data_IF_474984981393
#
_entry.id   IF_474984981393
#
_cell.length_a   1.000
_cell.length_b   1.000
_cell.length_c   1.000
_cell.angle_alpha   90.00
_cell.angle_beta   90.00
_cell.angle_gamma   90.00
#
_symmetry.space_group_name_H-M   'P 1'
#
loop_
_entity.id
_entity.type
_entity.pdbx_description
1 polymer ?
#
# COMPACT_ATOMS: atom_id res chain seq x y z
N UNK A 1 56.46 15.21 27.56
CA UNK A 1 58.12 14.41 26.94
C UNK A 1 57.29 13.13 27.50
N UNK A 2 57.85 11.76 27.02
CA UNK A 2 57.90 10.51 27.23
C UNK A 2 55.86 10.00 27.09
N UNK A 3 55.88 9.01 26.37
CA UNK A 3 56.90 8.75 25.29
C UNK A 3 56.74 7.33 25.43
N UNK A 4 56.13 6.18 24.89
CA UNK A 4 56.64 5.10 24.91
C UNK A 4 55.60 3.85 23.81
N UNK A 5 56.25 4.04 22.39
CA UNK A 5 55.81 3.10 21.65
C UNK A 5 56.68 1.50 22.23
N UNK A 6 55.98 0.52 21.71
CA UNK A 6 56.65 -1.17 21.24
C UNK A 6 55.89 -1.81 21.35
N UNK A 7 55.47 -3.11 20.30
CA UNK A 7 55.96 -3.32 19.33
C UNK A 7 55.04 -4.59 18.66
N UNK A 8 55.13 -4.89 17.43
CA UNK A 8 54.89 -6.21 16.46
C UNK A 8 55.74 -7.28 16.73
N UNK A 9 55.53 -8.45 17.01
CA UNK A 9 55.96 -9.37 16.42
C UNK A 9 54.28 -11.06 16.36
N UNK A 10 54.32 -11.76 15.91
CA UNK A 10 54.65 -12.45 14.78
C UNK A 10 55.85 -13.77 15.09
N UNK A 11 55.05 -14.65 15.33
CA UNK A 11 55.59 -16.42 14.85
C UNK A 11 54.59 -17.21 15.31
N UNK A 12 53.62 -17.83 14.33
CA UNK A 12 53.87 -19.01 13.49
C UNK A 12 54.02 -20.69 14.68
N UNK A 13 53.14 -21.70 14.39
CA UNK A 13 53.70 -22.92 14.95
C UNK A 13 52.97 -23.74 13.90
N UNK A 14 53.13 -25.20 13.91
CA UNK A 14 52.75 -26.19 13.14
C UNK A 14 53.52 -27.38 13.73
N UNK A 15 52.42 -28.71 13.05
CA UNK A 15 51.61 -28.93 11.54
C UNK A 15 51.12 -30.56 13.04
N UNK A 16 49.64 -30.97 12.07
CA UNK A 16 49.37 -32.37 11.94
C UNK A 16 49.09 -32.85 13.59
N UNK A 17 47.99 -33.47 13.21
CA UNK A 17 47.33 -34.82 12.94
C UNK A 17 46.37 -35.02 12.40
N UNK A 18 46.43 -36.01 11.81
CA UNK A 18 44.66 -36.53 10.89
C UNK A 18 44.68 -37.85 11.02
N UNK A 19 42.98 -38.01 11.22
CA UNK A 19 42.44 -39.33 10.89
C UNK A 19 41.17 -39.04 11.13
N UNK A 20 40.36 -38.66 9.85
CA UNK A 20 39.43 -39.89 9.53
C UNK A 20 38.17 -40.60 9.84
N UNK A 21 37.28 -39.83 9.96
CA UNK A 21 35.71 -40.32 9.72
C UNK A 21 34.60 -40.05 8.34
N UNK A 22 34.65 -41.34 7.59
CA UNK A 22 33.38 -41.65 6.65
C UNK A 22 32.01 -41.80 7.15
N UNK A 23 31.28 -40.98 6.56
CA UNK A 23 29.63 -40.53 6.61
C UNK A 23 29.01 -40.16 6.10
N UNK A 24 28.19 -40.62 5.04
CA UNK A 24 27.37 -40.47 3.89
C UNK A 24 27.04 -38.89 3.72
N UNK A 25 27.63 -39.34 2.49
CA UNK A 25 26.84 -37.40 1.55
C UNK A 25 25.42 -38.51 1.39
N UNK A 26 24.41 -37.72 1.94
CA UNK A 26 23.15 -38.30 1.39
C UNK A 26 23.16 -37.35 0.03
N UNK A 27 22.96 -37.81 -1.31
CA UNK A 27 22.89 -37.00 -2.25
C UNK A 27 21.20 -36.65 -2.43
N UNK A 28 21.14 -35.70 -1.41
CA UNK A 28 19.28 -35.26 -1.75
C UNK A 28 19.50 -34.22 -3.64
N UNK A 29 18.14 -35.09 -4.23
CA UNK A 29 17.89 -34.53 -5.49
C UNK A 29 17.82 -33.01 -5.60
N UNK A 30 18.51 -32.45 -6.00
CA UNK A 30 18.38 -30.93 -5.99
C UNK A 30 17.48 -31.15 -7.08
N UNK A 31 15.96 -31.17 -7.15
CA UNK A 31 15.15 -30.30 -7.71
C UNK A 31 15.30 -28.90 -7.85
N UNK A 32 16.06 -28.81 -9.87
CA UNK A 32 15.76 -27.33 -10.28
C UNK A 32 14.49 -27.01 -10.68
N UNK A 33 13.86 -26.30 -9.60
CA UNK A 33 12.98 -25.28 -9.39
C UNK A 33 13.09 -25.30 -10.74
N UNK A 34 12.67 -25.62 -11.85
CA UNK A 34 12.64 -24.95 -13.27
C UNK A 34 12.01 -23.45 -13.03
N UNK A 35 12.83 -21.84 -13.10
CA UNK A 35 12.59 -20.48 -12.71
C UNK A 35 11.27 -21.08 -14.60
N UNK A 36 9.89 -20.91 -13.98
CA UNK A 36 9.10 -20.49 -14.56
C UNK A 36 8.82 -18.91 -14.82
N UNK A 37 9.75 -18.85 -16.23
CA UNK A 37 9.89 -17.20 -16.44
C UNK A 37 7.96 -16.56 -16.71
N UNK A 38 7.85 -16.12 -15.22
CA UNK A 38 6.88 -15.39 -15.49
C UNK A 38 7.55 -14.03 -15.77
N UNK A 39 6.96 -13.86 -17.35
CA UNK A 39 6.95 -12.58 -18.21
C UNK A 39 5.25 -11.83 -17.49
N UNK A 40 5.16 -11.46 -16.16
CA UNK A 40 4.23 -10.75 -15.84
C UNK A 40 4.87 -9.07 -15.84
N UNK A 41 4.28 -8.91 -16.41
CA UNK A 41 4.61 -7.39 -16.66
C UNK A 41 4.23 -6.46 -15.30
N UNK A 42 5.33 -6.43 -14.37
CA UNK A 42 5.37 -6.11 -13.08
C UNK A 42 4.75 -4.97 -12.76
N UNK A 43 3.87 -4.72 -12.31
CA UNK A 43 3.10 -3.26 -11.99
C UNK A 43 3.82 -2.25 -11.18
N UNK A 44 4.38 -1.04 -11.59
CA UNK A 44 5.60 -0.56 -10.74
C UNK A 44 4.20 0.10 -10.03
N UNK A 45 4.07 0.27 -8.45
CA UNK A 45 3.06 0.83 -7.64
C UNK A 45 4.54 1.82 -6.57
N UNK A 46 3.45 2.98 -6.00
CA UNK A 46 3.84 3.57 -4.88
C UNK A 46 2.35 3.41 -4.17
N UNK A 47 2.46 2.90 -2.79
CA UNK A 47 0.80 3.08 -2.00
C UNK A 47 1.18 4.12 -0.97
N UNK A 48 -0.04 4.81 -1.40
CA UNK A 48 0.04 5.72 -0.50
C UNK A 48 -1.07 5.91 0.76
N UNK A 49 -0.54 6.03 1.50
CA UNK A 49 -1.61 5.32 2.77
C UNK A 49 -1.43 5.92 4.30
N UNK A 50 -2.95 6.22 4.67
CA UNK A 50 -3.06 6.82 5.93
C UNK A 50 -3.05 5.36 7.33
N UNK A 51 -2.89 4.24 6.90
CA UNK A 51 -2.45 3.35 7.35
C UNK A 51 -2.50 3.05 9.26
N UNK A 52 -2.38 3.97 9.63
CA UNK A 52 -2.76 4.42 11.38
C UNK A 52 -4.09 4.69 11.61
N UNK A 53 -5.12 4.82 10.39
CA UNK A 53 -6.50 5.60 10.35
C UNK A 53 -7.44 4.24 10.93
N UNK A 54 -7.15 3.24 10.31
CA UNK A 54 -8.06 1.94 10.49
C UNK A 54 -7.19 0.69 10.14
N UNK A 55 -7.98 -0.49 10.03
CA UNK A 55 -7.54 -1.79 10.08
C UNK A 55 -6.76 -1.91 8.73
N UNK A 56 -7.28 -1.88 7.98
CA UNK A 56 -7.50 -2.57 6.68
C UNK A 56 -6.08 -2.17 5.67
N UNK A 57 -5.92 -1.10 5.42
CA UNK A 57 -4.55 -0.58 5.30
C UNK A 57 -3.70 -1.37 5.58
N UNK A 58 -2.98 -2.09 7.44
CA UNK A 58 -2.13 -2.56 7.07
C UNK A 58 -2.34 -4.52 6.44
N UNK A 59 -3.54 -4.96 6.55
CA UNK A 59 -3.94 -5.68 5.75
C UNK A 59 -3.73 -5.63 3.92
N UNK A 60 -4.03 -4.45 3.25
CA UNK A 60 -3.98 -4.36 2.06
C UNK A 60 -2.48 -3.86 1.80
N UNK A 61 -1.49 -3.41 2.54
CA UNK A 61 -0.01 -3.16 2.40
C UNK A 61 0.78 -4.76 2.48
N UNK A 62 0.20 -5.25 3.78
CA UNK A 62 0.94 -6.75 3.95
C UNK A 62 0.57 -7.70 2.10
N UNK A 63 -0.78 -7.85 1.77
CA UNK A 63 -0.88 -8.57 0.83
C UNK A 63 -0.36 -8.01 -0.30
N UNK A 64 0.41 -6.90 -0.28
CA UNK A 64 0.74 -5.68 -1.52
C UNK A 64 2.37 -6.23 -1.53
N UNK A 65 2.61 -6.52 -0.27
CA UNK A 65 4.12 -6.95 -0.26
C UNK A 65 4.98 -8.08 -0.51
N UNK A 66 3.28 -9.08 -0.65
CA UNK A 66 3.68 -10.82 -0.97
C UNK A 66 3.41 -11.03 -2.55
N UNK A 67 2.36 -10.16 -3.32
CA UNK A 67 1.83 -9.83 -4.42
C UNK A 67 3.28 -10.22 -5.73
N UNK A 68 3.18 -10.88 -6.20
CA UNK A 68 4.57 -11.39 -6.95
C UNK A 68 4.23 -10.66 -8.65
N UNK A 69 3.17 -9.97 -8.85
CA UNK A 69 2.55 -9.16 -9.89
C UNK A 69 3.37 -7.73 -9.43
N UNK A 70 3.37 -7.07 -8.30
CA UNK A 70 3.23 -6.17 -7.92
C UNK A 70 5.35 -5.57 -7.60
N UNK A 71 5.49 -4.51 -8.31
CA UNK A 71 7.17 -3.83 -7.96
C UNK A 71 6.41 -2.82 -6.85
N UNK A 72 6.40 -3.05 -5.93
CA UNK A 72 6.47 -2.06 -4.50
C UNK A 72 7.95 -1.26 -4.93
N UNK A 73 7.57 0.38 -5.55
CA UNK A 73 8.50 0.87 -5.49
C UNK A 73 8.70 2.10 -4.32
N UNK A 74 7.97 2.17 -3.70
CA UNK A 74 7.68 2.80 -2.36
C UNK A 74 6.42 2.50 -1.39
N UNK A 75 6.46 3.29 -0.18
CA UNK A 75 4.88 2.80 0.83
C UNK A 75 5.17 4.86 1.35
N UNK A 76 4.28 5.22 1.11
CA UNK A 76 3.98 7.07 1.73
C UNK A 76 2.83 6.82 2.40
N UNK A 77 3.39 7.63 3.21
CA UNK A 77 1.99 7.88 4.60
C UNK A 77 1.27 9.36 4.14
N UNK A 78 -0.18 9.27 4.38
CA UNK A 78 -1.06 10.15 4.90
C UNK A 78 -1.38 10.65 5.87
N UNK A 79 -1.86 11.99 5.43
CA UNK A 79 -2.84 12.41 6.55
C UNK A 79 -4.44 11.98 6.98
N UNK A 80 -5.37 12.07 8.19
CA UNK A 80 -6.07 11.32 8.24
C UNK A 80 -6.94 11.97 9.60
N UNK A 81 -7.04 13.56 9.42
CA UNK A 81 -7.62 14.77 10.11
C UNK A 81 -8.77 14.98 10.48
N UNK A 82 -10.00 14.00 9.35
CA UNK A 82 -11.27 14.41 9.73
C UNK A 82 -11.86 13.51 10.99
N UNK A 83 -11.18 12.46 11.21
CA UNK A 83 -11.02 11.16 12.26
C UNK A 83 -11.55 12.08 13.45
N UNK A 84 -12.59 11.89 14.01
CA UNK A 84 -12.45 12.50 15.65
C UNK A 84 -11.07 11.72 16.80
N UNK A 85 -10.71 11.15 16.52
CA UNK A 85 -9.38 10.96 17.40
C UNK A 85 -8.28 10.62 17.02
N UNK A 86 -8.30 11.63 15.46
CA UNK A 86 -6.63 12.19 14.92
C UNK A 86 -5.92 12.69 16.13
N UNK A 87 -4.22 12.38 15.85
CA UNK A 87 -3.45 12.92 16.42
C UNK A 87 -3.29 14.34 15.97
N UNK A 88 -3.03 15.31 16.31
CA UNK A 88 -2.38 16.34 15.76
C UNK A 88 -1.21 16.18 14.50
N UNK A 89 -0.29 14.79 14.56
CA UNK A 89 0.71 14.29 13.85
C UNK A 89 0.15 12.97 13.21
N UNK A 90 -1.11 13.05 12.85
CA UNK A 90 -1.73 11.37 12.34
C UNK A 90 -0.70 11.12 11.08
N UNK A 91 -0.04 11.89 10.40
CA UNK A 91 0.77 11.21 8.96
C UNK A 91 2.57 10.60 9.97
N UNK A 92 2.71 10.86 10.68
CA UNK A 92 3.88 10.72 11.76
C UNK A 92 3.34 9.50 12.29
N UNK A 93 2.10 8.91 12.37
CA UNK A 93 1.82 7.71 13.06
C UNK A 93 1.52 6.40 11.88
N UNK A 94 0.77 6.97 10.73
CA UNK A 94 0.70 6.08 9.53
C UNK A 94 2.47 6.03 9.00
N UNK A 95 3.25 6.76 9.32
CA UNK A 95 5.16 6.09 8.91
C UNK A 95 5.29 5.75 10.01
N UNK A 96 5.30 6.00 10.85
CA UNK A 96 5.27 4.49 12.27
C UNK A 96 4.75 3.16 12.06
N UNK A 97 3.65 2.94 11.61
CA UNK A 97 2.66 1.67 11.23
C UNK A 97 3.82 1.38 10.06
N UNK A 98 3.92 2.11 8.84
CA UNK A 98 4.29 1.49 7.69
C UNK A 98 6.12 1.31 7.85
N UNK A 99 7.04 1.74 8.79
CA UNK A 99 8.25 1.14 8.72
C UNK A 99 7.99 0.17 9.86
N UNK A 100 7.06 -0.04 10.88
CA UNK A 100 6.62 -1.33 11.67
C UNK A 100 6.33 -2.61 10.60
N UNK A 101 5.80 -2.47 9.43
CA UNK A 101 5.06 -3.54 8.35
C UNK A 101 5.72 -3.72 7.67
N UNK A 102 7.01 -2.77 7.47
CA UNK A 102 8.33 -3.45 5.91
C UNK A 102 9.10 -4.21 7.06
N UNK A 103 9.39 -3.68 8.42
CA UNK A 103 10.43 -4.36 9.49
C UNK A 103 10.14 -5.60 9.43
N UNK A 104 8.68 -5.84 9.87
CA UNK A 104 8.07 -7.39 10.30
C UNK A 104 8.13 -8.43 9.06
N UNK A 105 8.31 -7.77 7.50
CA UNK A 105 8.04 -8.39 6.41
C UNK A 105 9.74 -8.25 5.81
N UNK A 106 10.60 -8.26 6.47
CA UNK A 106 11.96 -7.88 6.15
C UNK A 106 12.14 -7.05 4.67
N UNK A 107 11.37 -5.80 4.76
CA UNK A 107 11.30 -5.27 3.12
C UNK A 107 11.71 -3.80 3.57
N UNK A 108 12.58 -3.97 4.60
CA UNK A 108 13.27 -2.29 4.95
C UNK A 108 13.83 -1.42 4.10
N UNK A 109 14.27 -2.21 2.63
CA UNK A 109 14.92 -1.30 1.81
C UNK A 109 13.61 -0.86 0.60
N UNK A 110 12.26 -0.56 0.56
CA UNK A 110 11.57 -0.06 0.27
C UNK A 110 11.45 1.23 0.69
N UNK A 111 11.84 2.46 -0.30
CA UNK A 111 11.46 3.79 0.27
C UNK A 111 10.20 4.01 0.60
N UNK A 112 10.37 4.71 2.01
CA UNK A 112 9.04 5.05 2.70
C UNK A 112 9.08 6.55 3.09
N UNK A 113 8.85 7.18 2.24
CA UNK A 113 9.03 8.68 2.75
C UNK A 113 7.63 9.49 2.89
N UNK A 114 7.80 10.03 4.30
CA UNK A 114 7.03 10.91 4.77
C UNK A 114 5.94 11.77 4.54
N UNK A 115 4.45 12.29 4.33
CA UNK A 115 3.95 12.51 3.20
C UNK A 115 3.58 13.90 4.08
N UNK A 116 2.52 14.97 3.34
CA UNK A 116 2.31 16.17 4.17
C UNK A 116 1.24 15.84 5.02
N UNK A 117 1.57 16.80 6.74
CA UNK A 117 0.62 16.35 7.23
C UNK A 117 -0.45 17.43 7.68
N UNK A 118 -0.59 17.94 6.64
CA UNK A 118 -1.84 18.91 6.91
C UNK A 118 -2.26 18.85 5.20
N UNK A 119 -3.92 19.11 4.89
CA UNK A 119 -4.47 18.85 4.00
C UNK A 119 -4.12 19.93 2.92
N UNK A 120 -4.42 20.33 1.38
CA UNK A 120 -4.37 21.27 0.69
C UNK A 120 -5.03 22.15 1.02
N UNK A 121 -4.88 23.40 0.93
CA UNK A 121 -6.02 24.69 1.46
C UNK A 121 -6.70 25.42 0.31
N UNK A 122 -6.07 24.68 -1.28
CA UNK A 122 -6.64 25.65 -2.12
C UNK A 122 -6.50 24.18 -3.68
N UNK A 123 -6.99 24.35 -4.35
CA UNK A 123 -6.31 23.42 -5.52
C UNK A 123 -5.26 24.04 -6.42
N UNK A 124 -4.39 25.48 -6.10
CA UNK A 124 -3.43 25.63 -6.79
C UNK A 124 -2.37 25.94 -5.93
N UNK A 125 -2.38 25.64 -5.17
CA UNK A 125 -1.05 25.43 -3.42
C UNK A 125 -0.75 23.97 -3.17
N UNK A 126 0.56 23.50 -3.73
CA UNK A 126 0.65 22.34 -2.67
C UNK A 126 1.16 22.49 -1.47
N UNK A 127 1.34 21.18 -0.96
CA UNK A 127 1.80 20.55 0.84
C UNK A 127 3.25 19.97 -0.21
N UNK A 128 3.98 20.68 -0.03
CA UNK A 128 5.23 19.92 -0.40
C UNK A 128 6.13 18.90 1.11
N UNK A 129 5.70 17.77 0.48
CA UNK A 129 6.11 16.59 1.49
C UNK A 129 7.55 15.28 0.43
N UNK A 130 8.30 14.72 1.50
CA UNK A 130 8.95 14.07 1.06
C UNK A 130 8.35 12.44 -0.10
N UNK A 131 7.13 12.58 0.70
CA UNK A 131 6.46 12.06 -0.33
C UNK A 131 6.04 12.60 -1.67
N UNK A 132 5.68 13.65 -2.04
CA UNK A 132 5.37 14.21 -3.25
C UNK A 132 6.41 14.39 -4.12
N UNK A 133 7.77 14.84 -3.24
CA UNK A 133 9.20 14.96 -4.15
C UNK A 133 9.83 13.57 -4.61
N UNK A 134 9.16 12.55 -3.87
CA UNK A 134 9.44 11.15 -4.31
C UNK A 134 8.77 10.50 -5.36
N UNK A 135 7.55 10.75 -5.19
CA UNK A 135 6.22 10.74 -6.60
C UNK A 135 6.96 11.18 -7.77
N UNK A 136 7.11 12.42 -7.89
CA UNK A 136 8.23 13.46 -8.73
C UNK A 136 9.42 11.91 -9.51
N UNK A 137 9.94 12.15 -8.71
CA UNK A 137 10.89 11.13 -9.07
C UNK A 137 10.94 10.12 -9.54
N UNK A 138 9.72 9.31 -8.84
CA UNK A 138 9.69 8.11 -9.61
C UNK A 138 8.84 8.00 -11.00
N UNK A 139 8.06 9.14 -10.65
CA UNK A 139 7.47 9.37 -12.38
C UNK A 139 8.62 9.47 -13.20
N UNK A 140 9.62 10.44 -13.39
CA UNK A 140 10.81 10.59 -14.05
C UNK A 140 11.18 9.09 -14.18
N UNK A 141 11.64 8.72 -13.17
CA UNK A 141 12.52 7.28 -13.43
C UNK A 141 11.68 5.75 -14.61
N UNK A 142 10.56 6.70 -14.53
CA UNK A 142 9.25 5.48 -15.59
C UNK A 142 10.33 5.40 -16.98
N UNK A 143 10.44 3.43 -17.10
CA UNK A 143 10.98 3.66 -18.66
C UNK A 143 9.66 4.22 -20.14
N UNK A 144 10.26 4.74 -20.99
CA UNK A 144 9.61 5.32 -22.32
C UNK A 144 8.17 4.01 -22.46
N UNK A 145 7.12 4.79 -21.83
CA UNK A 145 5.72 4.39 -22.92
C UNK A 145 5.44 3.35 -21.37
N UNK A 146 5.97 3.22 -19.95
CA UNK A 146 5.29 2.94 -19.07
C UNK A 146 4.99 3.57 -17.59
N UNK A 147 4.05 3.73 -17.14
CA UNK A 147 3.52 4.82 -16.11
C UNK A 147 4.18 4.09 -14.98
N UNK A 148 4.27 5.21 -13.51
CA UNK A 148 4.12 5.12 -12.82
C UNK A 148 2.71 4.79 -11.97
N UNK A 149 2.17 4.06 -10.97
CA UNK A 149 0.91 3.84 -10.96
C UNK A 149 1.15 4.24 -9.45
N UNK A 150 0.26 5.35 -8.73
CA UNK A 150 0.25 5.17 -7.43
C UNK A 150 -1.28 5.32 -6.82
N UNK A 151 -1.07 3.60 -6.01
CA UNK A 151 -2.48 3.96 -5.40
C UNK A 151 -2.46 4.25 -3.77
N UNK A 152 -3.53 5.08 -4.33
CA UNK A 152 -4.04 6.32 -2.94
C UNK A 152 -5.11 5.33 -2.14
N UNK A 153 -4.89 4.50 -0.85
CA UNK A 153 -5.30 3.88 -0.03
C UNK A 153 -5.96 5.21 0.95
N UNK A 154 -5.30 6.02 1.47
CA UNK A 154 -5.49 7.43 2.23
C UNK A 154 -6.01 8.81 0.74
N UNK A 155 -6.18 10.15 1.89
CA UNK A 155 -6.34 11.43 0.95
C UNK A 155 -5.51 11.43 0.35
N UNK A 156 -5.37 12.36 -0.87
CA UNK A 156 -4.74 12.56 -2.35
C UNK A 156 -3.76 13.57 -1.97
N UNK A 157 -3.48 13.78 -1.03
CA UNK A 157 -2.56 15.03 -0.76
C UNK A 157 -1.62 15.22 -1.26
N UNK A 158 -0.45 13.96 -1.25
CA UNK A 158 0.77 14.20 -1.59
C UNK A 158 0.65 13.86 -2.92
N UNK A 159 0.01 12.87 -3.72
CA UNK A 159 -0.51 13.04 -5.50
C UNK A 159 -0.44 14.14 -5.94
N UNK A 160 -1.33 14.65 -5.35
CA UNK A 160 -1.99 16.44 -6.02
C UNK A 160 -0.98 17.36 -5.71
N UNK A 161 -0.30 17.39 -4.96
CA UNK A 161 1.18 18.13 -4.44
C UNK A 161 2.28 17.47 -5.41
N UNK A 162 2.64 16.56 -5.39
CA UNK A 162 3.80 16.37 -6.66
C UNK A 162 2.66 16.50 -8.34
N UNK A 163 1.69 16.49 -8.44
CA UNK A 163 1.02 17.18 -9.82
C UNK A 163 1.47 18.73 -9.70
N UNK A 164 1.31 19.36 -8.71
CA UNK A 164 1.61 21.21 -8.90
C UNK A 164 2.82 21.14 -8.97
N UNK A 165 3.84 20.35 -7.73
CA UNK A 165 5.16 20.92 -7.82
C UNK A 165 5.75 20.42 -9.47
N UNK A 166 5.35 19.72 -9.98
CA UNK A 166 6.00 19.03 -11.61
C UNK A 166 4.73 19.01 -12.25
N UNK A 167 4.17 19.16 -12.80
CA UNK A 167 2.93 19.22 -13.88
C UNK A 167 3.45 17.97 -14.92
N UNK A 168 4.82 17.87 -15.11
CA UNK A 168 5.56 17.33 -16.79
C UNK A 168 5.46 15.66 -15.90
N UNK A 169 4.97 15.18 -15.04
CA UNK A 169 4.76 13.80 -14.60
C UNK A 169 3.09 13.34 -15.02
N UNK A 170 2.37 14.42 -15.39
CA UNK A 170 1.05 13.96 -15.03
C UNK A 170 0.68 12.57 -16.39
N UNK A 171 1.94 12.95 -17.88
CA UNK A 171 1.81 11.77 -18.83
C UNK A 171 2.65 10.61 -18.34
N UNK A 172 2.95 10.26 -17.12
CA UNK A 172 3.40 9.56 -16.88
C UNK A 172 3.03 8.43 -15.36
N UNK A 173 2.07 9.21 -14.57
CA UNK A 173 1.14 9.04 -13.78
C UNK A 173 -0.08 7.92 -14.51
N UNK A 174 -0.35 6.96 -13.64
CA UNK A 174 -1.36 6.59 -13.56
C UNK A 174 -2.22 6.54 -11.73
N UNK A 175 -2.97 7.15 -11.62
CA UNK A 175 -3.46 7.29 -10.00
C UNK A 175 -4.84 6.33 -9.91
N UNK A 176 -5.10 5.21 -8.93
CA UNK A 176 -5.81 4.57 -8.67
C UNK A 176 -6.31 4.71 -7.03
N UNK A 177 -7.14 5.15 -6.93
CA UNK A 177 -7.78 5.89 -5.39
C UNK A 177 -8.93 5.14 -4.96
N UNK A 178 -8.89 4.77 -3.80
CA UNK A 178 -9.85 4.11 -3.26
C UNK A 178 -10.93 5.02 -2.32
N UNK A 179 -12.18 5.53 -2.78
CA UNK A 179 -12.74 6.95 -1.97
C UNK A 179 -14.07 7.01 -3.44
N UNK A 180 -14.39 7.83 -3.15
CA UNK A 180 -16.21 8.29 -3.76
C UNK A 180 -17.05 7.34 -3.50
N UNK A 181 -18.31 7.97 -3.70
CA UNK A 181 -19.17 7.03 -3.82
C UNK A 181 -19.75 6.88 -5.17
N UNK A 182 -20.04 5.99 -5.59
CA UNK A 182 -21.25 6.07 -7.05
C UNK A 182 -22.41 4.99 -7.05
N UNK A 183 -23.55 5.91 -7.53
CA UNK A 183 -24.73 4.80 -7.59
C UNK A 183 -24.85 4.23 -9.40
N UNK A 184 -24.87 3.18 -9.46
CA UNK A 184 -25.01 2.66 -10.60
C UNK A 184 -26.24 3.07 -11.51
N UNK A 185 -27.24 2.67 -10.27
CA UNK A 185 -29.04 2.87 -11.08
C UNK A 185 -29.02 4.38 -11.67
N UNK A 186 -28.39 5.40 -11.00
CA UNK A 186 -29.44 7.38 -11.91
C UNK A 186 -27.87 7.48 -11.71
N UNK A 187 -26.63 7.01 -11.63
CA UNK A 187 -25.37 7.50 -12.11
C UNK A 187 -24.92 8.56 -11.19
N UNK A 188 -25.22 8.41 -10.06
CA UNK A 188 -24.52 9.85 -9.23
C UNK A 188 -23.62 9.53 -8.68
N UNK A 189 -22.75 10.71 -7.64
CA UNK A 189 -21.39 11.05 -7.57
C UNK A 189 -22.10 11.26 -6.07
N UNK A 190 -21.30 10.55 -5.09
CA UNK A 190 -20.81 11.53 -3.64
C UNK A 190 -19.95 11.84 -3.61
N UNK A 191 -19.35 12.55 -2.90
CA UNK A 191 -17.98 13.28 -2.83
C UNK A 191 -17.54 12.83 -0.92
N UNK A 192 -18.99 12.35 -0.63
CA UNK A 192 -19.05 12.40 1.22
C UNK A 192 -18.41 10.87 1.57
N UNK A 193 -16.85 10.94 1.41
CA UNK A 193 -16.27 9.47 2.03
C UNK A 193 -14.94 9.84 2.28
N UNK A 194 -14.73 9.06 3.49
CA UNK A 194 -13.58 9.59 4.42
C UNK A 194 -11.99 10.23 3.73
N UNK A 195 -11.66 9.51 2.65
CA UNK A 195 -10.12 9.80 2.44
C UNK A 195 -10.53 11.20 1.60
N UNK A 196 -12.06 11.19 0.68
CA UNK A 196 -11.89 12.40 0.19
C UNK A 196 -12.55 13.67 1.27
N UNK A 197 -12.97 13.56 2.45
CA UNK A 197 -13.39 14.66 3.22
C UNK A 197 -11.98 15.10 3.55
N UNK A 198 -11.13 14.24 3.91
CA UNK A 198 -9.63 14.35 4.87
C UNK A 198 -9.04 15.60 3.89
N UNK A 199 -9.23 15.25 2.43
CA UNK A 199 -8.43 16.58 1.22
C UNK A 199 -9.34 16.69 0.29
N UNK A 200 -10.56 17.79 0.03
CA UNK A 200 -11.31 17.81 -1.00
C UNK A 200 -10.63 18.30 -2.03
N UNK A 201 -9.45 19.14 -2.07
CA UNK A 201 -8.95 19.96 -3.13
C UNK A 201 -7.96 19.54 -2.99
N UNK A 202 -7.30 18.44 -2.55
CA UNK A 202 -6.73 16.94 -3.59
C UNK A 202 -7.34 16.21 -4.89
N UNK A 203 -8.50 16.00 -4.00
CA UNK A 203 -8.99 14.77 -4.97
C UNK A 203 -9.91 16.02 -6.19
N UNK A 204 -9.94 16.91 -6.07
CA UNK A 204 -10.82 18.17 -6.83
C UNK A 204 -9.57 18.25 -7.92
N UNK A 205 -8.24 18.47 -7.59
CA UNK A 205 -7.22 19.00 -8.13
C UNK A 205 -6.85 17.57 -9.44
N UNK A 206 -7.22 16.69 -8.74
CA UNK A 206 -6.96 15.03 -9.71
C UNK A 206 -7.75 14.99 -10.48
N UNK A 207 -9.00 15.08 -10.37
CA UNK A 207 -10.45 14.94 -11.60
C UNK A 207 -10.33 16.30 -12.32
N UNK A 208 -9.67 17.31 -11.80
CA UNK A 208 -9.96 18.64 -12.81
C UNK A 208 -8.74 18.41 -13.57
N UNK A 209 -7.35 17.62 -13.14
CA UNK A 209 -6.60 17.48 -14.29
C UNK A 209 -6.60 16.92 -15.38
N UNK A 210 -6.30 17.55 -16.82
CA UNK A 210 -6.34 16.91 -18.14
C UNK A 210 -5.55 15.87 -18.53
N UNK A 211 -5.73 15.20 -18.84
CA UNK A 211 -4.92 13.84 -19.48
C UNK A 211 -4.69 12.87 -18.37
N UNK A 212 -4.69 13.31 -17.23
CA UNK A 212 -4.35 12.70 -15.79
C UNK A 212 -4.86 10.91 -16.16
N UNK A 213 -4.26 9.85 -16.01
CA UNK A 213 -5.05 8.60 -16.08
C UNK A 213 -5.40 8.20 -14.78
N UNK A 214 -7.20 8.17 -14.32
CA UNK A 214 -7.61 7.98 -12.75
C UNK A 214 -8.36 6.94 -12.79
N UNK A 215 -8.48 5.79 -12.00
CA UNK A 215 -9.40 4.79 -11.63
C UNK A 215 -9.64 5.26 -10.51
N UNK A 216 -11.06 4.60 -10.03
CA UNK A 216 -11.85 4.90 -8.65
C UNK A 216 -12.21 3.27 -8.65
N UNK A 217 -11.54 2.45 -7.11
CA UNK A 217 -12.19 1.73 -6.74
C UNK A 217 -13.03 2.60 -5.43
N UNK A 218 -14.71 2.79 -5.76
CA UNK A 218 -15.31 3.18 -5.35
C UNK A 218 -15.64 2.55 -3.92
N UNK A 219 -16.53 3.76 -3.30
CA UNK A 219 -16.62 2.84 -1.67
C UNK A 219 -17.97 2.10 -2.11
N UNK A 220 -18.90 2.23 -2.67
CA UNK A 220 -20.09 1.28 -3.22
C UNK A 220 -19.21 0.09 -3.27
N UNK A 221 -18.51 -0.22 -4.14
CA UNK A 221 -17.99 -1.50 -4.65
C UNK A 221 -17.54 -2.16 -3.84
N UNK A 222 -16.08 -1.28 -2.79
CA UNK A 222 -15.10 -2.09 -1.74
C UNK A 222 -15.27 -2.52 -0.56
N UNK A 223 -17.12 -1.78 -0.08
CA UNK A 223 -17.45 -2.18 1.08
C UNK A 223 -17.95 -3.46 0.94
N UNK A 224 -18.06 -3.76 0.01
CA UNK A 224 -19.10 -5.45 -0.22
C UNK A 224 -17.67 -6.81 0.59
N UNK A 225 -16.70 -6.34 0.52
CA UNK A 225 -15.29 -7.10 0.84
C UNK A 225 -15.05 -7.13 2.40
N UNK A 226 -15.74 -7.78 3.06
CA UNK A 226 -15.82 -8.23 4.57
C UNK A 226 -15.03 -9.21 5.12
N UNK A 227 -14.06 -8.93 6.34
CA UNK A 227 -13.28 -10.48 6.94
C UNK A 227 -14.17 -10.68 7.55
N UNK A 228 -14.28 -11.42 8.50
CA UNK A 228 -14.85 -12.56 9.48
C UNK A 228 -13.27 -12.67 10.61
N UNK A 229 -13.43 -12.07 11.90
CA UNK A 229 -12.40 -12.06 12.79
C UNK A 229 -11.99 -13.29 13.58
N UNK A 230 -12.95 -14.56 12.96
CA UNK A 230 -12.53 -15.78 13.22
C UNK A 230 -11.48 -16.67 12.58
N UNK A 231 -11.79 -16.59 10.86
CA UNK A 231 -11.02 -16.25 9.83
C UNK A 231 -9.48 -15.70 9.94
N UNK A 232 -9.94 -14.62 10.29
CA UNK A 232 -8.49 -14.20 10.58
C UNK A 232 -7.43 -14.53 11.61
N UNK A 233 -8.39 -14.72 13.15
CA UNK A 233 -7.46 -15.70 13.66
C UNK A 233 -7.23 -17.18 13.66
N UNK A 234 -8.67 -17.90 12.61
CA UNK A 234 -7.56 -19.19 11.92
C UNK A 234 -6.55 -18.88 11.36
N UNK A 235 -6.03 -17.95 10.57
CA UNK A 235 -5.34 -17.84 9.30
C UNK A 235 -3.77 -17.12 9.75
N UNK A 236 -3.74 -16.32 10.85
CA UNK A 236 -3.23 -15.44 11.27
C UNK A 236 -2.18 -15.29 12.59
N UNK A 237 -3.31 -16.05 13.53
CA UNK A 237 -3.11 -16.02 15.38
C UNK A 237 -2.28 -17.13 15.35
N UNK A 238 -0.95 -16.78 16.30
CA UNK A 238 0.46 -17.63 16.52
C UNK A 238 1.17 -18.02 15.43
N UNK A 239 1.20 -17.37 14.33
CA UNK A 239 1.70 -17.52 13.18
C UNK A 239 3.10 -16.35 13.23
N UNK A 240 3.41 -15.72 14.23
CA UNK A 240 3.95 -14.71 14.78
C UNK A 240 4.62 -13.34 13.51
N UNK A 241 5.32 -12.65 13.43
CA UNK A 241 6.12 -11.59 13.01
C UNK A 241 4.66 -10.85 12.43
N UNK A 242 4.49 -10.21 11.35
CA UNK A 242 3.33 -9.76 11.11
C UNK A 242 1.99 -10.20 11.17
N UNK A 243 2.00 -11.75 11.16
CA UNK A 243 0.34 -12.12 11.28
C UNK A 243 -0.12 -11.41 12.68
N UNK A 244 0.73 -12.09 13.54
CA UNK A 244 0.24 -11.65 14.94
C UNK A 244 0.07 -10.35 15.44
N UNK A 245 1.02 -9.53 14.56
CA UNK A 245 0.97 -8.01 14.35
C UNK A 245 -0.57 -7.70 13.98
N UNK A 246 -1.04 -8.22 12.91
CA UNK A 246 -2.24 -7.81 12.31
C UNK A 246 -3.72 -8.22 13.03
N UNK A 247 -3.31 -9.44 13.97
CA UNK A 247 -4.55 -9.91 14.70
C UNK A 247 -4.45 -8.86 15.86
N UNK A 248 -3.44 -8.51 16.60
CA UNK A 248 -2.89 -7.79 18.08
C UNK A 248 -3.42 -5.82 17.20
N UNK A 249 -3.57 -5.75 16.25
CA UNK A 249 -4.24 -4.55 15.54
C UNK A 249 -5.76 -4.47 15.45
N UNK A 250 -6.35 -5.67 15.29
CA UNK A 250 -7.73 -5.77 14.95
C UNK A 250 -7.80 -6.32 16.71
N UNK A 251 -7.50 -6.55 17.58
CA UNK A 251 -7.88 -6.72 18.77
C UNK A 251 -7.76 -5.67 19.46
N UNK A 252 -7.16 -4.93 19.30
CA UNK A 252 -6.30 -3.65 20.17
C UNK A 252 -7.42 -1.89 19.66
N UNK A 253 -7.57 -2.30 18.35
CA UNK A 253 -8.15 -0.91 17.38
C UNK A 253 -9.51 -0.74 18.09
N UNK A 254 -9.34 1.05 18.29
CA UNK A 254 -10.46 1.35 19.50
C UNK A 254 -11.58 1.77 17.95
N UNK A 255 -12.34 1.10 17.83
CA UNK A 255 -13.71 1.55 16.92
C UNK A 255 -14.79 2.00 17.61
N UNK A 256 -14.48 3.41 18.10
CA UNK A 256 -15.35 3.82 18.41
C UNK A 256 -16.93 4.31 18.14
N UNK A 257 -16.79 4.32 16.89
CA UNK A 257 -18.05 5.02 16.02
C UNK A 257 -18.82 3.82 15.55
N UNK A 258 -18.11 2.58 15.81
CA UNK A 258 -19.08 1.44 15.09
C UNK A 258 -20.09 0.77 16.54
N UNK A 259 -20.93 1.11 17.30
CA UNK A 259 -21.55 0.89 18.69
C UNK A 259 -22.59 -0.77 18.46
N UNK A 260 -22.63 -0.70 16.75
CA UNK A 260 -23.11 -2.37 16.64
C UNK A 260 -22.51 -3.72 16.50
N UNK A 261 -20.70 -3.44 16.62
CA UNK A 261 -19.82 -4.76 16.73
C UNK A 261 -18.85 -4.64 17.25
N UNK A 262 -19.24 -4.42 18.81
CA UNK A 262 -18.17 -4.18 19.77
C UNK A 262 -17.33 -5.17 20.06
N UNK A 263 -17.72 -6.68 19.55
CA UNK A 263 -16.76 -7.48 20.22
C UNK A 263 -16.21 -7.80 18.43
N UNK A 264 -15.63 -6.69 17.49
CA UNK A 264 -15.46 -6.80 16.62
C UNK A 264 -15.16 -8.46 15.70
N UNK A 265 -16.31 -8.64 15.10
CA UNK A 265 -16.30 -9.70 14.96
C UNK A 265 -16.11 -9.63 13.07
N UNK A 266 -16.47 -8.44 12.62
CA UNK A 266 -16.65 -8.68 11.25
C UNK A 266 -15.38 -7.21 10.78
N UNK A 267 -15.03 -6.95 10.04
CA UNK A 267 -14.14 -5.84 9.43
C UNK A 267 -14.20 -5.47 7.76
N UNK A 268 -14.92 -4.32 7.48
CA UNK A 268 -15.00 -4.31 6.11
C UNK A 268 -13.51 -3.58 5.40
N UNK A 269 -12.92 -4.52 4.07
CA UNK A 269 -11.79 -4.20 4.00
C UNK A 269 -11.56 -3.13 2.55
N UNK A 270 -12.11 -2.35 2.83
CA UNK A 270 -11.98 -1.03 1.97
C UNK A 270 -10.72 -1.48 0.99
N UNK A 271 -9.26 -1.30 1.71
CA UNK A 271 -8.24 -1.05 0.73
C UNK A 271 -7.53 -2.48 0.18
N UNK A 272 -8.24 -3.45 0.84
CA UNK A 272 -7.53 -4.72 0.47
C UNK A 272 -8.27 -5.18 -0.71
N UNK A 273 -9.61 -4.68 -0.94
CA UNK A 273 -10.45 -4.59 -1.62
C UNK A 273 -9.58 -4.16 -3.47
N UNK A 274 -9.12 -2.93 -2.98
CA UNK A 274 -8.61 -2.28 -4.18
C UNK A 274 -7.19 -3.30 -4.75
N UNK A 275 -6.29 -3.77 -3.13
CA UNK A 275 -5.14 -4.53 -3.28
C UNK A 275 -5.63 -5.76 -4.66
N UNK A 276 -6.33 -6.22 -4.12
CA UNK A 276 -6.73 -7.39 -4.87
C UNK A 276 -7.39 -7.40 -5.54
N UNK A 277 -8.28 -6.74 -6.17
CA UNK A 277 -8.81 -5.87 -7.41
C UNK A 277 -7.53 -5.53 -8.94
N UNK A 278 -6.63 -4.96 -7.68
CA UNK A 278 -5.35 -5.20 -8.81
C UNK A 278 -4.34 -5.97 -8.97
N UNK A 279 -4.36 -7.18 -8.20
CA UNK A 279 -3.88 -8.16 -8.01
C UNK A 279 -4.42 -9.23 -9.44
N UNK A 280 -6.07 -9.39 -9.51
CA UNK A 280 -6.63 -10.09 -9.62
C UNK A 280 -7.56 -9.16 -10.78
N UNK A 281 -7.31 -8.41 -11.64
CA UNK A 281 -7.79 -7.80 -12.39
C UNK A 281 -9.45 -8.32 -13.11
N UNK A 282 -9.14 -10.10 -13.58
CA UNK A 282 -10.07 -10.62 -13.84
C UNK A 282 -11.42 -10.73 -12.84
N UNK A 283 -10.91 -10.85 -12.05
CA UNK A 283 -11.99 -10.85 -10.93
C UNK A 283 -13.19 -9.67 -10.38
N UNK A 284 -13.09 -8.50 -11.61
CA UNK A 284 -13.52 -7.35 -11.42
C UNK A 284 -14.49 -7.10 -12.55
N UNK A 285 -14.84 -5.71 -12.47
CA UNK A 285 -15.56 -5.01 -13.39
C UNK A 285 -15.59 -3.70 -13.29
N UNK A 286 -15.07 -3.06 -14.48
CA UNK A 286 -14.70 -1.65 -14.36
C UNK A 286 -15.94 -1.12 -15.14
N UNK A 287 -16.12 0.42 -15.33
CA UNK A 287 -16.85 0.81 -16.28
C UNK A 287 -16.83 2.82 -16.47
N UNK A 288 -16.45 3.08 -17.57
CA UNK A 288 -16.18 4.24 -18.17
C UNK A 288 -17.41 5.03 -17.28
N UNK A 289 -17.31 6.35 -16.58
CA UNK A 289 -18.26 7.14 -16.30
C UNK A 289 -17.74 8.87 -16.04
N UNK A 290 -18.33 9.66 -16.58
CA UNK A 290 -18.44 11.30 -16.73
C UNK A 290 -17.88 11.76 -14.80
N UNK A 291 -16.71 12.40 -14.46
CA UNK A 291 -16.44 12.64 -13.55
C UNK A 291 -17.82 13.11 -13.00
N UNK A 292 -17.46 13.82 -11.36
CA UNK A 292 -18.42 14.57 -10.76
C UNK A 292 -18.77 16.34 -11.42
N UNK A 293 -19.93 16.67 -11.38
CA UNK A 293 -20.66 18.19 -12.35
C UNK A 293 -19.88 18.86 -11.94
N UNK A 294 -19.39 19.08 -10.86
CA UNK A 294 -18.76 20.46 -10.24
C UNK A 294 -17.27 20.20 -11.07
N UNK A 295 -16.68 18.96 -11.30
CA UNK A 295 -15.40 18.94 -12.18
C UNK A 295 -15.26 18.92 -13.66
N UNK A 296 -14.21 19.28 -14.07
CA UNK A 296 -13.53 19.02 -15.63
C UNK A 296 -14.43 17.73 -16.29
N UNK A 297 -15.43 18.36 -17.32
CA UNK A 297 -15.86 17.33 -17.58
C UNK A 297 -15.51 16.00 -18.40
N UNK A 298 -14.94 14.98 -17.98
CA UNK A 298 -14.29 13.84 -19.22
C UNK A 298 -14.73 12.73 -18.45
N UNK A 299 -13.92 11.25 -19.33
CA UNK A 299 -14.19 10.14 -18.52
C UNK A 299 -13.27 9.26 -17.38
N UNK A 300 -13.83 8.89 -16.69
CA UNK A 300 -12.85 8.39 -15.55
C UNK A 300 -13.04 7.02 -15.65
N UNK A 301 -12.50 5.65 -15.38
CA UNK A 301 -12.78 3.93 -15.06
C UNK A 301 -12.77 4.43 -13.39
N UNK A 302 -13.91 3.72 -13.44
CA UNK A 302 -14.46 3.26 -12.14
C UNK A 302 -14.26 1.62 -11.44
N UNK A 303 -14.20 1.09 -10.65
CA UNK A 303 -14.56 -0.24 -10.22
C UNK A 303 -15.98 -0.05 -9.62
N UNK A 304 -16.64 -1.24 -10.62
CA UNK A 304 -18.35 -1.50 -10.08
C UNK A 304 -18.76 -2.83 -9.16
N UNK A 305 -17.87 -3.86 -10.09
CA UNK A 305 -18.10 -4.68 -9.12
C UNK A 305 -16.84 -5.60 -8.86
N UNK A 306 -16.92 -6.37 -7.64
CA UNK A 306 -15.90 -7.54 -7.46
C UNK A 306 -16.07 -8.94 -6.94
N UNK A 307 -15.69 -9.90 -7.20
CA UNK A 307 -16.05 -11.41 -6.85
C UNK A 307 -15.39 -11.64 -5.55
N UNK A 308 -16.38 -10.82 -4.65
CA UNK A 308 -15.92 -11.09 -2.86
C UNK A 308 -15.51 -12.62 -2.79
N UNK A 309 -16.15 -13.27 -3.19
CA UNK A 309 -15.59 -14.89 -2.69
C UNK A 309 -14.61 -15.32 -3.13
N UNK A 310 -13.91 -14.91 -4.25
CA UNK A 310 -12.51 -15.59 -5.01
C UNK A 310 -11.52 -14.31 -4.45
N UNK A 311 -11.81 -13.16 -4.56
CA UNK A 311 -10.95 -11.82 -3.63
C UNK A 311 -10.49 -12.40 -2.15
N UNK A 312 -11.74 -12.59 -1.83
CA UNK A 312 -10.95 -13.75 -0.28
C UNK A 312 -10.47 -14.71 -0.24
N UNK A 313 -10.32 -16.01 -1.23
CA UNK A 313 -9.93 -16.79 -1.25
C UNK A 313 -8.24 -16.35 -2.04
N UNK A 314 -8.24 -15.55 -2.58
CA UNK A 314 -6.62 -15.42 -2.95
C UNK A 314 -6.05 -14.63 -2.16
N UNK A 315 -6.66 -13.53 -1.48
CA UNK A 315 -5.96 -13.14 -0.33
C UNK A 315 -5.30 -14.13 1.03
N UNK A 316 -6.35 -14.85 1.50
CA UNK A 316 -5.85 -16.23 2.62
C UNK A 316 -4.79 -16.75 1.23
N UNK A 317 -5.01 -17.46 0.49
CA UNK A 317 -4.21 -18.20 -0.52
C UNK A 317 -2.00 -17.48 -1.03
N UNK A 318 -2.68 -16.30 -0.97
CA UNK A 318 -1.26 -15.92 -1.27
C UNK A 318 -0.23 -15.36 -0.19
N UNK A 319 -0.99 -16.30 1.38
CA UNK A 319 -0.11 -16.16 2.89
C UNK A 319 0.28 -18.01 2.71
N UNK A 320 -0.16 -18.87 1.71
CA UNK A 320 0.43 -20.31 1.94
C UNK A 320 1.64 -20.66 1.23
N UNK A 321 2.44 -21.65 1.97
CA UNK A 321 3.78 -22.35 1.35
C UNK A 321 4.09 -22.47 -0.13
#
# INVERSE_FOLDING_TARGET
MNGMKYHKDRRRFLYKTSLASVGAIVALPLFSLGKLKVDATSVRLVIDADTANEVDDAFAIVRALVEPTFKIEGLTSAQWHTQAKAPNDSVGRSQIMNEQLLQLMGKSEIPHPMGSNIPMVSQERPQPSAAASFIIQKAHQSPPGEKLTVVTLGPNTNVASAILMDPTIVPKLKCIYLGLWYNLEDQTWSKREFNTDNDPNALNLLLNTQNLEIEVMTATTSKSLVFEKNKVDEEFKAKGGVFDYLVDLWDSYDRFWQKTDPEKKQWTMWDVALIEALAKPHLTQKKKVITPHDNFKREIEIYTAIDENALQEDFWNSFKP
#
